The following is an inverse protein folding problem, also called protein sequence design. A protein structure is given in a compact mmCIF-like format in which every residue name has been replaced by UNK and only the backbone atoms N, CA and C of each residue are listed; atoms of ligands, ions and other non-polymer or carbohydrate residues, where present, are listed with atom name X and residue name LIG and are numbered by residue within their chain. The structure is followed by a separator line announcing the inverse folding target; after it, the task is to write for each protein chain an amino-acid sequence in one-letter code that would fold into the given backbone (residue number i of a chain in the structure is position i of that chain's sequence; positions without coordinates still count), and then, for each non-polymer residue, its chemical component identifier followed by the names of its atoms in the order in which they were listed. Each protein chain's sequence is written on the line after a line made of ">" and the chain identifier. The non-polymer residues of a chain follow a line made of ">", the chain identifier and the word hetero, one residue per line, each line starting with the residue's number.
data_IF_155107075417
#
_entry.id   IF_155107075417
#
_cell.length_a   1.000
_cell.length_b   1.000
_cell.length_c   1.000
_cell.angle_alpha   90.00
_cell.angle_beta   90.00
_cell.angle_gamma   90.00
#
_symmetry.space_group_name_H-M   'P 1'
#
loop_
_entity.id
_entity.type
_entity.pdbx_description
1 polymer ?
#
# COMPACT_ATOMS: atom_id res chain seq x y z
N UNK A 1 4.44 -10.89 18.29
CA UNK A 1 4.85 -12.04 18.27
C UNK A 1 5.90 -12.08 16.82
N UNK A 2 7.19 -12.00 16.66
CA UNK A 2 8.21 -11.52 15.72
C UNK A 2 8.27 -12.89 15.41
N UNK A 3 8.07 -13.23 13.88
CA UNK A 3 8.65 -13.74 12.77
C UNK A 3 9.77 -13.13 11.97
N UNK A 4 10.87 -13.37 12.70
CA UNK A 4 12.08 -12.93 11.76
C UNK A 4 12.16 -14.18 11.15
N UNK A 5 12.17 -14.07 9.66
CA UNK A 5 12.90 -15.46 9.03
C UNK A 5 14.04 -15.00 8.00
N UNK A 6 15.13 -15.48 8.94
CA UNK A 6 16.06 -15.32 8.46
C UNK A 6 15.80 -16.02 7.18
N UNK A 7 16.74 -15.89 5.94
CA UNK A 7 18.07 -16.73 5.55
C UNK A 7 19.00 -16.34 4.36
N UNK A 8 20.35 -16.23 4.76
CA UNK A 8 21.25 -15.44 4.18
C UNK A 8 22.00 -16.30 3.46
N UNK A 9 22.63 -15.22 2.55
CA UNK A 9 23.68 -16.12 1.45
C UNK A 9 24.18 -15.23 0.78
N UNK A 10 25.20 -14.78 1.27
CA UNK A 10 26.60 -13.99 -0.15
C UNK A 10 27.64 -14.89 -0.16
N UNK A 11 28.93 -14.42 -0.53
CA UNK A 11 29.12 -13.40 -1.32
C UNK A 11 29.60 -13.91 -2.65
N UNK A 12 30.20 -12.31 -3.87
CA UNK A 12 30.93 -11.72 -4.71
C UNK A 12 32.01 -12.55 -5.19
N UNK A 13 32.34 -12.72 -5.82
CA UNK A 13 33.62 -12.62 -6.70
C UNK A 13 34.33 -11.23 -7.50
N UNK A 14 35.42 -10.85 -7.46
CA UNK A 14 35.38 -9.66 -7.90
C UNK A 14 36.56 -9.56 -9.54
N UNK A 15 36.10 -8.48 -9.89
CA UNK A 15 37.12 -7.95 -11.28
C UNK A 15 38.39 -8.36 -11.27
N UNK A 16 38.82 -8.40 -12.91
CA UNK A 16 40.00 -7.47 -13.42
C UNK A 16 40.11 -7.91 -14.79
N UNK A 17 40.22 -7.12 -15.56
CA UNK A 17 41.42 -6.24 -16.31
C UNK A 17 41.11 -4.36 -16.07
N UNK A 18 42.59 -3.84 -16.54
CA UNK A 18 42.93 -2.78 -16.95
C UNK A 18 43.40 -2.49 -18.74
N UNK A 19 42.93 -1.59 -18.68
CA UNK A 19 43.87 -0.80 -19.93
C UNK A 19 44.54 -1.09 -21.06
N UNK A 20 44.13 -0.47 -22.33
CA UNK A 20 45.48 -0.02 -23.05
C UNK A 20 44.97 1.50 -24.24
N UNK A 21 45.11 2.48 -23.59
CA UNK A 21 45.17 3.93 -23.89
C UNK A 21 45.15 4.32 -25.61
N UNK A 22 45.12 4.83 -26.50
CA UNK A 22 45.75 5.57 -27.21
C UNK A 22 45.17 5.85 -28.76
N UNK A 23 44.83 7.21 -28.96
CA UNK A 23 44.40 7.47 -30.11
C UNK A 23 42.93 7.03 -31.50
N UNK A 24 41.98 7.67 -31.51
CA UNK A 24 41.10 7.96 -32.03
C UNK A 24 40.28 9.17 -31.34
N UNK A 25 40.77 10.26 -31.27
CA UNK A 25 40.46 11.77 -30.40
C UNK A 25 41.08 12.38 -32.23
N UNK A 26 39.77 12.55 -32.76
CA UNK A 26 39.29 13.76 -33.74
C UNK A 26 38.08 13.20 -34.67
N UNK A 27 37.47 12.34 -34.63
CA UNK A 27 36.56 12.33 -35.49
C UNK A 27 34.77 11.51 -35.16
N UNK A 28 34.80 11.76 -33.70
CA UNK A 28 33.53 11.02 -32.56
C UNK A 28 32.56 12.18 -32.71
N UNK A 29 32.94 13.78 -32.53
CA UNK A 29 31.95 14.88 -31.88
C UNK A 29 30.62 15.05 -32.58
N UNK A 30 30.52 14.38 -33.70
CA UNK A 30 29.58 14.70 -34.92
C UNK A 30 28.43 13.61 -34.47
N UNK A 31 28.11 12.69 -34.21
CA UNK A 31 27.10 11.29 -34.24
C UNK A 31 26.77 11.59 -32.74
N UNK A 32 27.52 11.66 -31.76
CA UNK A 32 26.73 11.51 -30.93
C UNK A 32 25.86 13.11 -29.81
N UNK A 33 25.51 13.47 -31.03
CA UNK A 33 23.75 14.00 -30.54
C UNK A 33 22.55 13.32 -31.08
N UNK A 34 22.82 11.93 -31.10
CA UNK A 34 21.50 11.20 -30.87
C UNK A 34 20.93 11.87 -29.48
N UNK A 35 19.74 12.57 -29.38
CA UNK A 35 19.36 12.55 -28.13
C UNK A 35 19.30 11.19 -27.24
N UNK A 36 19.50 11.61 -25.95
CA UNK A 36 18.80 10.42 -25.21
C UNK A 36 17.85 10.77 -25.23
N UNK A 37 16.91 10.03 -25.59
CA UNK A 37 15.19 10.11 -25.83
C UNK A 37 15.48 9.68 -24.59
N UNK A 38 14.63 10.29 -23.39
CA UNK A 38 14.45 9.53 -22.52
C UNK A 38 13.25 8.40 -22.48
N UNK A 39 13.44 7.53 -22.34
CA UNK A 39 12.52 6.09 -22.65
C UNK A 39 11.33 6.85 -21.78
N UNK A 40 10.27 7.04 -22.51
CA UNK A 40 8.96 6.98 -21.79
C UNK A 40 8.75 5.72 -20.40
N UNK A 41 7.91 6.38 -19.35
CA UNK A 41 7.59 5.28 -18.79
C UNK A 41 6.84 3.99 -18.88
N UNK A 42 5.97 4.25 -20.14
CA UNK A 42 5.46 3.22 -20.93
C UNK A 42 6.32 2.37 -21.70
N UNK A 43 7.50 3.03 -22.67
CA UNK A 43 8.56 1.81 -22.94
C UNK A 43 9.39 1.35 -21.96
N UNK A 44 9.75 1.64 -21.23
CA UNK A 44 10.62 1.41 -19.69
C UNK A 44 9.63 -0.52 -19.21
N UNK A 45 8.08 -0.43 -18.97
CA UNK A 45 7.53 -0.68 -18.87
C UNK A 45 7.92 -2.39 -19.79
N UNK A 46 7.20 -1.80 -21.34
CA UNK A 46 7.87 -3.04 -22.32
C UNK A 46 9.15 -3.69 -22.56
N UNK A 47 10.09 -2.36 -22.00
CA UNK A 47 11.21 -3.06 -22.07
C UNK A 47 11.54 -4.00 -20.63
N UNK A 48 10.87 -3.75 -19.89
CA UNK A 48 11.10 -4.57 -18.50
C UNK A 48 10.89 -5.87 -18.83
N UNK A 49 9.17 -6.09 -19.17
CA UNK A 49 8.26 -7.40 -19.10
C UNK A 49 8.53 -8.44 -20.58
N UNK A 50 9.67 -7.74 -21.60
CA UNK A 50 10.07 -8.26 -22.47
C UNK A 50 11.60 -8.54 -22.55
N UNK A 51 12.12 -8.01 -21.29
CA UNK A 51 13.78 -8.43 -20.93
C UNK A 51 14.30 -10.00 -21.19
N UNK A 52 15.04 -9.81 -22.21
CA UNK A 52 15.96 -11.31 -22.58
C UNK A 52 16.70 -11.23 -21.11
N UNK A 53 16.99 -13.02 -21.00
CA UNK A 53 18.01 -13.56 -20.18
C UNK A 53 18.09 -14.87 -20.61
N UNK A 54 19.20 -15.57 -20.27
CA UNK A 54 19.45 -16.77 -20.07
C UNK A 54 18.63 -17.77 -19.15
N UNK A 55 18.11 -16.55 -18.14
CA UNK A 55 17.48 -17.58 -17.17
C UNK A 55 16.38 -18.45 -17.45
N UNK A 56 15.77 -19.41 -17.04
CA UNK A 56 14.57 -19.96 -17.10
C UNK A 56 13.35 -18.92 -16.68
N UNK A 57 13.44 -18.44 -15.47
CA UNK A 57 12.73 -17.66 -15.02
C UNK A 57 13.18 -16.71 -14.32
N UNK A 58 12.85 -15.13 -14.65
CA UNK A 58 13.83 -14.33 -13.51
C UNK A 58 12.14 -14.05 -12.08
N UNK A 59 13.20 -13.50 -10.88
CA UNK A 59 12.37 -13.46 -10.11
C UNK A 59 11.97 -11.33 -9.72
N UNK A 60 10.69 -11.42 -10.06
CA UNK A 60 10.59 -10.38 -9.42
C UNK A 60 11.05 -9.46 -8.24
N UNK A 61 11.51 -8.63 -7.98
CA UNK A 61 11.65 -7.62 -6.93
C UNK A 61 10.89 -6.49 -6.79
N UNK A 62 10.21 -6.49 -5.77
CA UNK A 62 9.37 -5.46 -5.15
C UNK A 62 9.95 -4.39 -3.93
N UNK A 63 9.75 -3.16 -3.91
CA UNK A 63 10.09 -2.33 -3.19
C UNK A 63 9.52 -2.88 -1.74
N UNK A 64 8.55 -3.16 -1.27
CA UNK A 64 7.89 -4.26 -0.42
C UNK A 64 9.10 -4.82 0.53
N UNK A 65 9.90 -5.77 -0.16
CA UNK A 65 10.66 -6.51 0.12
C UNK A 65 12.33 -6.29 0.05
N UNK A 66 12.67 -5.28 -0.57
CA UNK A 66 13.95 -5.20 -1.11
C UNK A 66 14.24 -3.58 -0.91
N UNK A 67 15.67 -2.86 -0.53
CA UNK A 67 15.88 -1.91 -0.45
C UNK A 67 16.09 -1.84 -1.77
N UNK A 68 15.43 0.05 -1.85
CA UNK A 68 15.52 0.36 -2.99
C UNK A 68 16.46 0.70 -3.73
N UNK A 69 17.83 0.74 -3.49
CA UNK A 69 19.09 0.45 -3.97
C UNK A 69 19.51 -1.04 -4.89
N UNK A 70 18.41 -1.46 -4.05
CA UNK A 70 18.31 -3.17 -4.90
C UNK A 70 17.31 -3.61 -5.92
N UNK A 71 16.33 -2.73 -5.96
CA UNK A 71 15.14 -2.66 -7.67
C UNK A 71 16.24 -2.35 -8.80
N UNK A 72 15.83 -3.17 -9.67
CA UNK A 72 15.69 -2.82 -11.24
C UNK A 72 15.70 -1.48 -11.57
N UNK A 73 16.65 -0.94 -12.07
CA UNK A 73 16.49 0.98 -12.75
C UNK A 73 15.47 0.93 -13.47
N UNK A 74 14.70 0.16 -13.88
CA UNK A 74 13.67 0.76 -15.18
C UNK A 74 12.23 -0.24 -13.96
N UNK A 75 12.58 -0.79 -13.02
CA UNK A 75 11.29 -0.85 -12.02
C UNK A 75 11.14 0.09 -11.48
N UNK A 76 12.08 1.07 -10.44
CA UNK A 76 12.28 1.77 -9.73
C UNK A 76 11.78 3.53 -10.49
N UNK A 77 12.21 3.35 -11.81
CA UNK A 77 11.67 4.87 -12.30
C UNK A 77 9.99 4.82 -12.89
N UNK A 78 9.77 3.38 -13.39
CA UNK A 78 8.31 3.16 -13.47
C UNK A 78 7.49 3.44 -12.11
N UNK A 79 8.01 2.76 -10.82
CA UNK A 79 7.00 3.31 -9.71
C UNK A 79 6.71 4.53 -9.01
N UNK A 80 8.27 5.16 -9.53
CA UNK A 80 8.62 6.58 -8.89
C UNK A 80 7.72 7.46 -10.51
N UNK A 81 6.87 7.11 -11.03
CA UNK A 81 6.46 7.86 -12.39
C UNK A 81 4.93 7.52 -12.42
N UNK A 82 3.99 8.85 -11.24
CA UNK A 82 2.70 8.77 -11.19
C UNK A 82 2.21 9.05 -12.44
N UNK A 83 2.59 9.55 -13.34
CA UNK A 83 2.00 9.44 -14.81
C UNK A 83 1.52 8.21 -15.14
N UNK A 84 2.40 7.21 -14.64
CA UNK A 84 2.38 5.72 -15.88
C UNK A 84 0.75 5.05 -15.23
N UNK A 85 0.23 5.77 -14.09
CA UNK A 85 -1.16 5.29 -13.58
C UNK A 85 -2.00 4.38 -14.52
N UNK A 86 -2.73 5.31 -15.44
CA UNK A 86 -3.45 4.64 -16.67
C UNK A 86 -3.06 4.34 -17.73
N UNK A 87 -1.76 3.44 -17.65
CA UNK A 87 -1.25 2.75 -18.76
C UNK A 87 -1.23 1.63 -18.15
N UNK A 88 -0.41 1.54 -16.54
CA UNK A 88 -0.40 0.35 -15.60
C UNK A 88 -1.79 -0.29 -15.28
N UNK A 89 -2.31 0.28 -14.79
CA UNK A 89 -4.23 -0.15 -15.13
C UNK A 89 -4.77 -0.80 -16.36
N UNK A 90 -4.45 -0.37 -17.25
CA UNK A 90 -4.80 -0.56 -18.69
C UNK A 90 -3.65 -2.20 -18.97
N UNK A 91 -2.87 -2.20 -18.28
CA UNK A 91 -1.53 -3.65 -18.75
C UNK A 91 -2.52 -4.57 -17.13
N UNK A 92 -2.79 -3.76 -16.22
CA UNK A 92 -2.90 -4.75 -15.09
C UNK A 92 -4.10 -6.28 -15.99
N UNK A 93 -5.02 -6.06 -16.42
CA UNK A 93 -5.72 -6.93 -17.44
C UNK A 93 -4.80 -7.72 -18.83
N UNK A 94 -4.00 -7.33 -18.36
CA UNK A 94 -3.20 -8.05 -19.31
C UNK A 94 -2.81 -9.64 -19.24
N UNK A 95 -3.41 -10.89 -19.46
CA UNK A 95 -2.87 -12.08 -19.38
C UNK A 95 -1.80 -13.02 -19.93
N UNK A 96 -0.79 -11.80 -20.84
CA UNK A 96 0.39 -12.07 -21.40
C UNK A 96 1.26 -12.66 -20.42
N UNK A 97 1.72 -14.06 -20.61
CA UNK A 97 2.77 -14.42 -19.60
C UNK A 97 4.37 -13.66 -20.24
N UNK A 98 5.30 -13.64 -18.78
CA UNK A 98 6.40 -13.10 -18.94
C UNK A 98 7.53 -14.05 -18.77
N UNK A 99 8.81 -13.81 -18.72
CA UNK A 99 9.84 -14.46 -18.02
C UNK A 99 9.72 -14.29 -16.59
N UNK A 100 9.04 -13.41 -15.75
CA UNK A 100 9.19 -13.25 -14.82
C UNK A 100 8.17 -14.36 -13.91
N UNK A 101 8.74 -14.31 -12.34
CA UNK A 101 8.40 -15.53 -11.33
C UNK A 101 7.76 -14.91 -10.20
N UNK A 102 7.02 -14.97 -9.27
CA UNK A 102 7.13 -14.82 -7.88
C UNK A 102 7.43 -15.61 -7.24
N UNK A 103 8.30 -15.30 -6.25
CA UNK A 103 9.09 -16.27 -5.01
C UNK A 103 8.38 -17.36 -4.69
N UNK A 104 8.22 -18.47 -4.63
CA UNK A 104 7.45 -19.49 -4.57
C UNK A 104 6.52 -20.23 -4.97
N UNK A 105 5.52 -19.45 -6.14
CA UNK A 105 4.56 -19.84 -6.87
C UNK A 105 5.15 -20.37 -8.11
N UNK A 106 5.93 -20.92 -8.32
CA UNK A 106 7.07 -21.52 -9.53
C UNK A 106 5.96 -21.59 -10.75
N UNK A 107 4.95 -20.16 -10.91
CA UNK A 107 4.43 -20.22 -12.13
C UNK A 107 4.74 -18.44 -12.68
N UNK A 108 4.66 -19.10 -14.18
CA UNK A 108 5.08 -17.36 -14.56
C UNK A 108 4.20 -16.31 -14.34
N UNK A 109 4.63 -14.88 -14.24
CA UNK A 109 3.76 -13.58 -13.91
C UNK A 109 3.42 -13.02 -15.47
N UNK A 110 1.76 -13.01 -15.48
CA UNK A 110 1.55 -11.98 -16.60
C UNK A 110 1.92 -10.58 -16.56
N UNK A 111 2.15 -10.15 -17.95
CA UNK A 111 2.10 -7.95 -17.82
C UNK A 111 1.18 -7.84 -16.71
N UNK A 112 0.41 -8.19 -16.89
CA UNK A 112 -0.73 -7.64 -15.55
C UNK A 112 -0.49 -7.95 -14.65
N UNK A 113 0.03 -9.22 -13.96
CA UNK A 113 0.53 -9.35 -12.33
C UNK A 113 1.34 -8.44 -12.16
N UNK A 114 2.44 -8.01 -13.01
CA UNK A 114 3.73 -7.08 -12.89
C UNK A 114 3.40 -5.59 -12.66
N UNK A 115 2.47 -5.43 -13.42
CA UNK A 115 1.46 -3.94 -13.33
C UNK A 115 0.74 -3.90 -12.03
N UNK A 116 0.42 -4.97 -11.53
CA UNK A 116 -0.55 -5.22 -10.07
C UNK A 116 0.45 -4.58 -9.23
N UNK A 117 1.71 -5.48 -9.18
CA UNK A 117 2.65 -5.43 -7.90
C UNK A 117 3.35 -3.80 -7.98
N UNK A 118 3.25 -3.29 -9.35
CA UNK A 118 4.02 -1.74 -9.76
C UNK A 118 3.34 -0.74 -9.31
N UNK A 119 1.97 -0.87 -9.47
CA UNK A 119 0.83 0.06 -8.59
C UNK A 119 0.91 -0.13 -7.21
N UNK A 120 0.96 -1.30 -6.67
CA UNK A 120 0.56 -1.77 -5.02
C UNK A 120 2.02 -0.56 -4.39
N UNK A 121 3.39 -1.04 -5.23
CA UNK A 121 4.55 -0.29 -4.68
C UNK A 121 4.43 1.46 -5.15
N UNK A 122 4.01 1.69 -6.24
CA UNK A 122 4.02 3.04 -6.60
C UNK A 122 3.00 3.86 -5.66
N UNK A 123 2.26 3.47 -5.21
CA UNK A 123 1.27 4.16 -4.46
C UNK A 123 1.18 3.53 -2.62
N UNK A 124 2.40 2.75 -2.63
CA UNK A 124 2.85 2.19 -1.54
C UNK A 124 1.54 1.90 -0.33
N UNK A 125 1.11 1.05 -0.98
CA UNK A 125 -0.22 0.04 -0.22
C UNK A 125 0.14 -0.15 1.21
N UNK A 126 0.16 -0.01 2.05
CA UNK A 126 0.27 -0.62 3.16
C UNK A 126 -0.13 -2.43 3.44
N UNK A 127 0.41 -3.05 4.00
CA UNK A 127 0.07 -4.54 4.58
C UNK A 127 -1.05 -4.92 4.92
N UNK A 128 -1.58 -3.55 5.77
CA UNK A 128 -2.57 -3.75 6.60
C UNK A 128 -4.05 -3.48 6.03
N UNK A 129 -3.31 -2.49 5.08
CA UNK A 129 -4.65 -2.37 3.74
C UNK A 129 -4.81 -3.57 2.78
N UNK A 130 -3.44 -3.88 2.19
CA UNK A 130 -3.48 -4.95 1.21
C UNK A 130 -4.22 -6.26 2.49
N UNK A 131 -4.03 -6.92 3.21
CA UNK A 131 -4.57 -7.74 3.88
C UNK A 131 -5.96 -7.52 4.03
N UNK A 132 -7.06 -6.09 4.62
CA UNK A 132 -8.26 -6.04 4.81
C UNK A 132 -8.78 -6.26 3.28
N UNK A 133 -8.20 -5.66 2.81
CA UNK A 133 -9.27 -4.57 1.04
C UNK A 133 -8.88 -6.35 0.34
N UNK A 134 -7.58 -6.64 -0.17
CA UNK A 134 -7.44 -7.71 -1.46
C UNK A 134 -8.11 -9.09 -0.65
N UNK A 135 -8.03 -9.59 0.55
CA UNK A 135 -8.34 -10.65 0.61
C UNK A 135 -9.67 -11.06 1.36
N UNK A 136 -10.62 -9.94 0.86
CA UNK A 136 -12.08 -10.03 1.57
C UNK A 136 -12.61 -10.77 1.12
N UNK A 137 -12.63 -11.16 -0.33
CA UNK A 137 -13.11 -12.04 -1.11
C UNK A 137 -12.46 -13.72 -1.50
N UNK A 138 -11.03 -13.85 -0.51
CA UNK A 138 -9.65 -14.68 -1.07
C UNK A 138 -9.90 -15.45 -0.15
N UNK A 139 -10.31 -17.14 -0.20
CA UNK A 139 -10.39 -18.39 0.94
C UNK A 139 -8.69 -18.26 1.55
N UNK A 140 -8.72 -17.73 2.27
CA UNK A 140 -6.86 -18.41 2.39
C UNK A 140 -6.93 -19.96 2.61
N UNK A 141 -5.76 -20.67 2.04
CA UNK A 141 -5.80 -21.90 2.19
C UNK A 141 -4.12 -22.34 2.28
N UNK A 142 -3.23 -21.54 1.70
CA UNK A 142 -1.61 -21.86 2.43
C UNK A 142 -1.35 -20.07 2.81
N UNK A 143 -2.52 -19.52 3.66
CA UNK A 143 -1.57 -18.11 4.85
C UNK A 143 -0.71 -17.27 3.57
N UNK A 144 -0.35 -17.62 2.78
CA UNK A 144 0.52 -16.77 1.87
C UNK A 144 0.08 -16.08 0.60
N UNK A 145 0.81 -15.21 0.15
CA UNK A 145 0.37 -14.74 -1.19
C UNK A 145 0.50 -15.55 -2.32
N UNK A 146 0.17 -16.18 -2.55
CA UNK A 146 -0.23 -17.83 -3.38
C UNK A 146 -1.76 -17.54 -3.80
N UNK A 147 -1.98 -17.65 -2.07
CA UNK A 147 -3.71 -17.72 -2.20
C UNK A 147 -4.66 -15.87 -3.00
N UNK A 148 -3.64 -14.83 -2.77
CA UNK A 148 -4.33 -13.65 -3.77
C UNK A 148 -4.04 -14.24 -5.07
N UNK A 149 -2.60 -14.35 -5.67
CA UNK A 149 -2.30 -15.07 -6.88
C UNK A 149 -2.74 -16.10 -7.65
N UNK A 150 -3.50 -17.01 -6.99
CA UNK A 150 -4.49 -18.35 -7.15
C UNK A 150 -5.81 -17.63 -7.34
N UNK A 151 -5.98 -16.59 -6.79
CA UNK A 151 -7.51 -16.11 -6.86
C UNK A 151 -7.52 -15.12 -8.37
N UNK A 152 -6.76 -14.38 -8.14
CA UNK A 152 -6.40 -13.52 -9.53
C UNK A 152 -6.67 -14.24 -10.82
N UNK A 153 -5.59 -15.21 -11.21
CA UNK A 153 -5.78 -16.38 -11.57
C UNK A 153 -6.71 -17.29 -12.36
N UNK A 154 -7.92 -17.23 -11.15
CA UNK A 154 -8.92 -18.39 -11.53
C UNK A 154 -10.06 -17.54 -12.52
N UNK A 155 -10.33 -16.74 -13.00
CA UNK A 155 -10.70 -15.84 -13.51
C UNK A 155 -10.38 -14.40 -14.04
N UNK A 156 -10.96 -14.24 -15.28
CA UNK A 156 -10.86 -13.01 -15.83
C UNK A 156 -11.54 -11.82 -14.56
N UNK A 157 -12.92 -12.35 -13.81
CA UNK A 157 -13.74 -11.76 -12.95
C UNK A 157 -12.97 -11.05 -11.72
N UNK A 158 -12.03 -12.04 -11.62
CA UNK A 158 -11.38 -11.87 -10.62
C UNK A 158 -10.22 -11.04 -10.21
N UNK A 159 -9.62 -11.03 -11.74
CA UNK A 159 -8.68 -9.93 -11.46
C UNK A 159 -9.83 -8.32 -11.84
N UNK A 160 -10.69 -8.12 -12.51
CA UNK A 160 -11.01 -6.83 -12.51
C UNK A 160 -11.46 -6.80 -10.88
N UNK A 161 -12.05 -7.40 -10.25
CA UNK A 161 -11.99 -7.09 -9.07
C UNK A 161 -11.07 -6.33 -8.13
N UNK A 162 -9.66 -7.05 -8.67
CA UNK A 162 -8.23 -6.30 -7.77
C UNK A 162 -8.22 -4.88 -8.28
N UNK A 163 -8.49 -4.81 -9.44
CA UNK A 163 -8.07 -3.86 -10.23
C UNK A 163 -8.79 -2.77 -9.53
N UNK A 164 -10.27 -2.87 -9.66
CA UNK A 164 -11.09 -2.12 -9.29
C UNK A 164 -10.82 -1.67 -8.04
N UNK A 165 -10.38 -2.61 -6.77
CA UNK A 165 -9.97 -2.27 -5.47
C UNK A 165 -8.40 -1.58 -5.19
N UNK A 166 -7.96 -1.70 -6.40
CA UNK A 166 -6.12 -0.68 -6.80
C UNK A 166 -6.48 0.63 -7.24
N UNK A 167 -7.89 0.37 -8.06
CA UNK A 167 -7.81 2.32 -8.51
C UNK A 167 -8.83 2.49 -7.34
N UNK A 168 -9.66 1.81 -6.37
CA UNK A 168 -9.77 2.82 -5.27
C UNK A 168 -8.87 3.17 -4.32
N UNK A 169 -8.35 2.31 -3.86
CA UNK A 169 -7.10 2.54 -3.35
C UNK A 169 -6.65 3.70 -3.88
N UNK A 170 -6.13 3.90 -5.32
CA UNK A 170 -5.40 4.94 -5.97
C UNK A 170 -6.29 6.41 -6.25
N UNK A 171 -7.64 6.07 -6.05
CA UNK A 171 -8.52 7.44 -6.12
C UNK A 171 -8.08 8.08 -4.30
N UNK A 172 -8.13 7.03 -3.46
CA UNK A 172 -8.07 7.40 -2.14
C UNK A 172 -6.66 8.28 -2.06
N UNK A 173 -5.80 7.74 -2.80
CA UNK A 173 -4.28 8.34 -2.92
C UNK A 173 -4.11 9.62 -3.03
N UNK A 174 -4.42 9.13 -4.31
CA UNK A 174 -4.23 10.66 -5.10
C UNK A 174 -4.98 11.98 -4.75
N UNK A 175 -6.74 11.63 -4.43
CA UNK A 175 -7.11 12.81 -3.47
C UNK A 175 -6.21 14.17 -2.98
N UNK A 176 -6.49 15.28 -3.06
CA UNK A 176 -5.90 16.53 -2.00
C UNK A 176 -6.78 16.17 -0.69
N UNK A 177 -7.25 15.11 -0.77
CA UNK A 177 -7.82 14.43 0.55
C UNK A 177 -6.85 13.45 1.02
N UNK A 178 -5.99 13.11 0.53
CA UNK A 178 -4.96 12.66 1.22
C UNK A 178 -4.46 13.04 2.94
N UNK A 179 -5.18 13.15 4.02
CA UNK A 179 -4.51 14.00 4.36
C UNK A 179 -3.98 12.79 5.49
N UNK A 180 -2.45 13.82 6.00
CA UNK A 180 -1.36 12.75 6.70
C UNK A 180 -2.41 12.25 7.91
N UNK A 181 -1.58 11.02 8.85
CA UNK A 181 -2.02 10.25 9.51
C UNK A 181 -2.61 11.12 10.77
N UNK A 182 -3.43 10.30 11.69
CA UNK A 182 -3.49 11.38 12.95
C UNK A 182 -2.06 11.14 13.69
N UNK A 183 -1.76 12.13 14.30
CA UNK A 183 -0.57 12.15 15.51
C UNK A 183 -1.19 12.19 16.90
N UNK A 184 -0.55 11.66 17.73
CA UNK A 184 -1.17 11.41 18.96
C UNK A 184 -1.87 12.82 19.69
N UNK A 185 -1.05 13.58 19.51
CA UNK A 185 -1.47 15.19 20.13
C UNK A 185 -2.60 15.72 19.16
N UNK A 186 -3.28 15.26 17.85
CA UNK A 186 -4.56 15.66 17.11
C UNK A 186 -5.40 14.92 17.49
N UNK A 187 -5.24 13.96 18.32
CA UNK A 187 -6.52 12.92 18.74
C UNK A 187 -6.64 12.84 20.36
N UNK A 188 -5.44 13.39 21.19
CA UNK A 188 -5.70 13.29 22.54
C UNK A 188 -6.07 14.13 22.93
N UNK A 189 -7.23 14.57 24.28
CA UNK A 189 -8.15 15.89 24.00
C UNK A 189 -9.19 15.90 23.26
N UNK A 190 -10.03 15.62 22.35
CA UNK A 190 -10.39 15.66 20.85
C UNK A 190 -11.64 14.34 21.06
N UNK A 191 -12.94 15.08 20.92
CA UNK A 191 -14.17 13.59 20.65
C UNK A 191 -14.22 14.18 19.50
N UNK A 192 -15.03 12.94 19.02
CA UNK A 192 -15.40 12.74 17.52
C UNK A 192 -16.98 11.72 17.64
N UNK A 193 -17.62 12.48 17.06
CA UNK A 193 -18.84 12.12 17.17
C UNK A 193 -19.09 11.61 15.24
N UNK A 194 -19.89 10.66 15.17
CA UNK A 194 -19.81 10.03 13.50
C UNK A 194 -21.41 10.97 13.17
N UNK A 195 -21.06 11.29 12.27
CA UNK A 195 -22.19 12.27 11.50
C UNK A 195 -23.72 11.00 10.79
N UNK A 196 -24.22 10.38 11.32
CA UNK A 196 -25.23 9.53 10.94
C UNK A 196 -26.46 9.49 11.50
N UNK A 197 -27.53 9.29 10.50
CA UNK A 197 -29.07 9.41 10.70
C UNK A 197 -29.20 7.85 11.50
N UNK A 198 -28.59 6.86 11.43
CA UNK A 198 -28.89 5.78 11.81
C UNK A 198 -28.58 5.15 13.12
N UNK A 199 -26.73 5.68 13.39
CA UNK A 199 -26.14 4.84 14.32
C UNK A 199 -25.31 6.46 14.96
N UNK A 200 -24.92 5.58 15.88
CA UNK A 200 -24.59 6.82 17.14
C UNK A 200 -22.90 6.22 16.79
N UNK A 201 -22.01 7.17 17.18
CA UNK A 201 -20.97 6.65 17.24
C UNK A 201 -20.22 7.36 17.79
N UNK A 202 -19.36 7.43 18.88
CA UNK A 202 -18.32 8.89 19.77
C UNK A 202 -17.21 7.97 20.56
N UNK A 203 -16.39 8.72 19.97
CA UNK A 203 -14.88 8.39 20.58
C UNK A 203 -14.34 10.06 21.49
N UNK A 204 -13.62 9.49 22.69
CA UNK A 204 -12.76 10.26 23.44
C UNK A 204 -11.62 9.49 23.99
N UNK A 205 -10.87 10.24 23.33
CA UNK A 205 -8.98 9.95 23.78
C UNK A 205 -8.33 10.49 24.92
N UNK A 206 -8.50 10.44 25.82
CA UNK A 206 -7.88 10.32 27.03
C UNK A 206 -6.30 10.18 27.08
N UNK A 207 -5.63 10.91 28.03
CA UNK A 207 -3.86 10.74 28.49
C UNK A 207 -4.27 10.61 30.06
N UNK A 208 -4.03 9.88 30.34
CA UNK A 208 -3.66 9.72 32.50
C UNK A 208 -1.75 9.79 32.59
N UNK A 209 -2.12 10.45 33.65
CA UNK A 209 -0.82 10.77 34.24
C UNK A 209 0.22 9.78 34.14
N UNK A 210 0.13 8.49 34.07
CA UNK A 210 0.78 7.36 34.52
C UNK A 210 0.90 6.33 32.84
N UNK A 211 0.94 7.82 31.56
CA UNK A 211 0.76 6.79 30.56
C UNK A 211 0.10 6.27 30.01
N UNK A 212 -0.74 5.79 30.79
CA UNK A 212 -2.50 4.78 30.07
C UNK A 212 -3.05 5.48 29.25
N UNK A 213 -3.30 5.52 28.12
CA UNK A 213 -4.15 6.37 26.62
C UNK A 213 -5.37 5.34 26.66
N UNK A 214 -6.30 6.18 27.83
CA UNK A 214 -7.93 5.68 27.68
C UNK A 214 -8.93 6.04 27.02
N UNK A 215 -9.24 5.31 26.10
CA UNK A 215 -10.31 5.79 25.12
C UNK A 215 -11.82 4.70 25.10
N UNK A 216 -12.70 6.12 25.57
CA UNK A 216 -14.12 6.31 25.75
C UNK A 216 -14.81 6.13 24.80
N UNK A 217 -15.24 4.76 24.27
CA UNK A 217 -16.64 4.73 23.16
C UNK A 217 -17.67 4.54 23.32
N UNK A 218 -18.62 5.13 22.79
CA UNK A 218 -20.52 4.80 22.75
C UNK A 218 -20.44 4.29 21.08
N UNK A 219 -21.10 3.20 20.66
CA UNK A 219 -21.46 2.70 19.50
C UNK A 219 -22.27 1.99 19.70
N UNK A 220 -23.83 2.42 18.92
CA UNK A 220 -24.94 1.36 18.80
C UNK A 220 -25.96 2.29 17.35
N UNK A 221 -26.54 1.71 17.23
CA UNK A 221 -27.96 2.37 16.77
C UNK A 221 -28.84 3.50 17.21
N UNK A 222 -29.26 4.40 16.82
CA UNK A 222 -30.12 5.50 17.84
C UNK A 222 -30.75 4.58 18.58
N UNK A 223 -31.37 3.90 18.08
CA UNK A 223 -32.76 3.56 19.18
C UNK A 223 -31.86 2.21 20.09
N UNK A 224 -31.32 1.52 20.35
CA UNK A 224 -30.46 0.63 21.19
C UNK A 224 -29.33 0.87 21.80
N UNK A 225 -29.26 0.96 23.05
CA UNK A 225 -28.26 1.22 23.74
C UNK A 225 -27.43 0.37 24.49
N UNK A 226 -25.93 0.34 24.12
CA UNK A 226 -24.73 -0.72 24.41
C UNK A 226 -23.91 0.06 24.41
N UNK A 227 -23.16 0.72 25.40
CA UNK A 227 -21.80 1.28 26.07
C UNK A 227 -21.11 0.18 25.99
N UNK A 228 -19.57 0.25 25.64
CA UNK A 228 -18.28 -0.36 25.31
C UNK A 228 -17.46 -0.13 25.73
N UNK A 229 -16.40 -0.11 26.49
CA UNK A 229 -15.69 0.59 26.83
C UNK A 229 -14.36 -0.01 25.21
N UNK A 230 -13.63 0.99 24.60
CA UNK A 230 -12.55 0.27 24.19
C UNK A 230 -11.67 0.12 24.55
N UNK A 231 -10.33 -0.84 24.96
CA UNK A 231 -9.67 -1.24 25.79
C UNK A 231 -8.07 -0.08 25.48
N UNK A 232 -7.96 -0.14 24.05
CA UNK A 232 -6.88 0.25 23.58
C UNK A 232 -6.88 0.71 22.11
N UNK A 233 -5.73 1.92 22.05
CA UNK A 233 -6.07 2.38 20.61
C UNK A 233 -4.24 2.38 20.16
N UNK A 234 -3.87 2.59 19.26
CA UNK A 234 -3.09 2.86 18.34
C UNK A 234 -2.81 3.46 17.32
N UNK A 235 -1.98 4.18 16.64
CA UNK A 235 -1.41 4.89 15.07
C UNK A 235 -0.35 3.63 14.62
N UNK A 236 -1.38 2.85 13.38
CA UNK A 236 -0.44 2.04 12.86
C UNK A 236 -0.10 2.21 11.65
N UNK A 237 1.28 2.71 10.74
CA UNK A 237 1.23 3.03 9.49
C UNK A 237 0.43 4.32 9.32
N UNK A 238 0.33 5.26 10.46
CA UNK A 238 -0.33 6.16 10.33
C UNK A 238 -1.87 6.25 10.12
N UNK A 239 -2.63 5.03 10.26
CA UNK A 239 -4.03 4.95 10.53
C UNK A 239 -4.36 4.85 12.33
N UNK A 240 -5.12 5.40 12.38
CA UNK A 240 -6.01 5.10 14.25
C UNK A 240 -6.46 3.87 14.22
N UNK A 241 -6.11 2.81 15.05
CA UNK A 241 -6.50 1.40 15.22
C UNK A 241 -6.97 1.63 16.08
N UNK A 242 -8.48 1.14 16.62
CA UNK A 242 -9.19 0.91 18.03
C UNK A 242 -9.30 -0.47 18.05
N UNK A 243 -9.14 -0.60 19.07
CA UNK A 243 -9.16 -2.31 19.48
C UNK A 243 -10.11 -2.54 20.79
N UNK A 244 -11.09 -3.90 20.40
CA UNK A 244 -12.21 -4.30 21.24
C UNK A 244 -11.95 -5.11 22.19
N UNK A 245 -11.11 -4.80 23.37
CA UNK A 245 -11.07 -5.93 25.01
C UNK A 245 -9.55 -6.65 24.35
N UNK A 246 -8.62 -7.25 24.72
CA UNK A 246 -7.48 -7.82 24.77
C UNK A 246 -7.51 -9.31 24.69
N UNK A 247 -8.93 -9.26 25.30
CA UNK A 247 -9.17 -11.32 25.82
C UNK A 247 -10.42 -11.89 25.10
N UNK A 248 -10.78 -11.26 24.10
CA UNK A 248 -12.03 -11.58 23.01
C UNK A 248 -11.20 -12.13 22.12
N UNK A 249 -11.51 -14.07 21.88
CA UNK A 249 -10.93 -14.28 20.87
C UNK A 249 -11.25 -14.31 19.22
N UNK A 250 -11.59 -13.22 18.79
CA UNK A 250 -11.72 -12.32 17.62
C UNK A 250 -11.73 -10.67 17.64
N UNK A 251 -10.45 -10.58 17.59
CA UNK A 251 -10.37 -8.56 17.38
C UNK A 251 -10.62 -8.27 16.85
N UNK A 252 -12.24 -7.69 16.82
CA UNK A 252 -12.74 -6.52 16.06
C UNK A 252 -11.55 -5.14 16.14
N UNK A 253 -11.13 -5.15 15.36
CA UNK A 253 -10.32 -3.86 15.06
C UNK A 253 -11.20 -3.01 13.93
N UNK A 254 -10.82 -1.18 14.11
CA UNK A 254 -12.05 -0.32 13.82
C UNK A 254 -10.21 0.94 13.20
N UNK A 255 -10.50 0.65 12.07
CA UNK A 255 -9.07 1.40 11.16
C UNK A 255 -10.12 2.58 11.16
N UNK A 256 -9.23 3.71 11.58
CA UNK A 256 -9.66 4.87 10.68
C UNK A 256 -8.49 6.02 10.76
N UNK A 257 -8.46 6.51 9.46
CA UNK A 257 -7.67 7.23 8.42
C UNK A 257 -7.74 8.50 8.64
N UNK A 258 -7.28 9.64 8.37
CA UNK A 258 -7.49 11.29 8.07
C UNK A 258 -7.54 11.11 6.77
N UNK A 259 -9.03 11.66 6.54
CA UNK A 259 -8.81 11.91 4.72
C UNK A 259 -9.25 13.14 4.41
N UNK A 260 -9.98 14.19 5.36
CA UNK A 260 -9.92 15.28 5.15
C UNK A 260 -10.03 16.41 6.75
N UNK A 261 -9.67 17.91 6.99
CA UNK A 261 -10.49 18.49 8.18
C UNK A 261 -10.89 19.26 7.55
N UNK A 262 -11.95 19.91 8.04
CA UNK A 262 -12.89 20.97 7.63
C UNK A 262 -12.91 21.58 8.67
N UNK A 263 -12.29 22.66 8.91
CA UNK A 263 -11.68 23.32 10.29
C UNK A 263 -12.75 24.34 10.80
N UNK A 264 -13.64 25.06 9.45
CA UNK A 264 -14.72 25.89 9.33
C UNK A 264 -16.29 25.02 9.72
N UNK A 265 -16.50 24.00 9.85
CA UNK A 265 -17.42 22.82 10.03
C UNK A 265 -17.22 22.23 10.95
N UNK A 266 -16.12 22.36 11.65
CA UNK A 266 -15.57 21.13 12.41
C UNK A 266 -15.75 19.51 12.30
N UNK A 267 -15.74 19.38 11.07
CA UNK A 267 -15.90 18.10 10.25
C UNK A 267 -14.82 17.52 9.92
N UNK A 268 -14.50 16.45 10.57
CA UNK A 268 -12.83 15.55 10.12
C UNK A 268 -13.99 14.05 8.78
N UNK A 269 -13.20 14.23 7.90
CA UNK A 269 -13.64 13.00 7.54
C UNK A 269 -12.52 11.75 7.41
N UNK A 270 -12.87 10.93 7.47
CA UNK A 270 -12.63 9.74 7.63
C UNK A 270 -12.83 8.38 7.11
N UNK A 271 -11.89 7.30 7.02
CA UNK A 271 -12.27 6.22 6.21
C UNK A 271 -11.91 4.73 7.15
N UNK A 272 -13.03 4.81 7.22
CA UNK A 272 -13.61 3.45 8.41
C UNK A 272 -13.53 1.97 7.28
N UNK A 273 -13.07 1.04 7.50
CA UNK A 273 -12.99 -0.04 6.32
C UNK A 273 -13.49 0.36 4.99
N UNK A 274 -12.71 1.04 4.57
CA UNK A 274 -12.01 1.82 3.43
C UNK A 274 -14.17 2.20 2.70
N UNK A 275 -14.77 2.83 3.47
CA UNK A 275 -15.86 3.63 3.20
C UNK A 275 -15.31 4.61 4.09
N UNK A 276 -15.55 6.50 3.20
CA UNK A 276 -15.71 7.69 3.47
C UNK A 276 -16.90 7.28 4.71
N UNK A 277 -16.13 7.99 5.53
CA UNK A 277 -17.29 8.41 7.08
C UNK A 277 -16.99 9.91 6.99
N UNK A 278 -18.01 10.53 7.75
CA UNK A 278 -17.36 12.00 8.52
C UNK A 278 -17.87 11.90 10.12
N UNK A 279 -17.42 12.45 11.10
CA UNK A 279 -16.95 12.62 12.19
C UNK A 279 -17.43 14.18 12.55
N UNK A 280 -17.76 14.60 13.43
CA UNK A 280 -18.04 16.20 14.03
C UNK A 280 -16.74 15.86 14.87
N UNK A 281 -15.65 16.56 14.92
CA UNK A 281 -14.33 17.17 16.27
C UNK A 281 -14.84 18.42 17.37
N UNK A 282 -14.46 18.02 17.90
CA UNK A 282 -14.96 19.21 19.03
C UNK A 282 -13.11 19.11 20.08
N UNK A 283 -12.67 19.97 19.88
CA UNK A 283 -11.50 19.84 21.05
C UNK A 283 -12.21 19.92 22.46
N UNK A 284 -11.94 19.29 23.55
CA UNK A 284 -12.14 18.82 24.78
C UNK A 284 -11.92 20.16 25.31
N UNK A 285 -11.98 21.32 26.06
CA UNK A 285 -11.41 22.13 27.15
C UNK A 285 -10.66 21.60 28.19
N UNK A 286 -9.10 21.44 27.94
CA UNK A 286 -8.30 21.14 29.20
C UNK A 286 -9.12 22.33 30.82
N UNK A 287 -9.58 20.95 31.17
CA UNK A 287 -9.77 21.90 32.54
C UNK A 287 -8.77 21.93 33.65
#
# INVERSE_FOLDING_TARGET
>A
MQVKRMLCGLPFGQQKEEFVKVKIMLFFFTITLISCIEKSANDLFESFVQKESNEKYLVLKTADLNPTESLDGNYLKIIENHGNTNYLLEKAESIKETKYCIPNLVCPMTEGDIAVCMLIDMYQMSDNYFETVMYENIKRKTDSAKDFWDYIHASENNRKEIIRKITEWIMIYKSSDLLLPWTEDEIINHRFELISDTKIETFVFHQTDDEIQIVDCIYDKKDSFVTGPIEYWCIENGLLCIYQDENMLFKKRIIIGKIRIDEEKEILYAYRNNKKIEYKYTKNKST
#
